data_IF_505771774187
#
_entry.id   IF_505771774187
#
_cell.length_a   1.000
_cell.length_b   1.000
_cell.length_c   1.000
_cell.angle_alpha   90.00
_cell.angle_beta   90.00
_cell.angle_gamma   90.00
#
_symmetry.space_group_name_H-M   'P 1'
#
loop_
_entity.id
_entity.type
_entity.pdbx_description
1 polymer ?
#
# COMPACT_ATOMS: atom_id res chain seq x y z
N UNK A 1 -23.62 20.13 -14.79
CA UNK A 1 -23.22 19.49 -13.65
C UNK A 1 -22.65 20.22 -12.40
N UNK A 2 -23.14 20.34 -11.39
CA UNK A 2 -22.48 20.83 -10.18
C UNK A 2 -21.25 20.57 -9.60
N UNK A 3 -19.81 21.18 -9.88
CA UNK A 3 -18.60 20.50 -9.42
C UNK A 3 -18.93 19.96 -7.73
N UNK A 4 -18.80 18.25 -7.89
CA UNK A 4 -18.55 17.84 -6.28
C UNK A 4 -17.40 18.87 -5.48
N UNK A 5 -17.71 19.33 -4.06
CA UNK A 5 -16.91 19.09 -3.49
C UNK A 5 -15.48 18.11 -2.15
N UNK A 6 -14.92 18.17 -3.42
CA UNK A 6 -13.27 18.03 -2.90
C UNK A 6 -12.47 19.03 -2.78
N UNK A 7 -13.00 19.39 -1.23
CA UNK A 7 -12.25 20.49 -0.68
C UNK A 7 -10.73 20.03 -0.51
N UNK A 8 -9.43 19.97 -0.86
CA UNK A 8 -8.46 20.21 -0.37
C UNK A 8 -8.13 20.57 0.85
N UNK A 9 -8.65 19.91 1.84
CA UNK A 9 -7.92 20.74 3.46
C UNK A 9 -6.66 21.14 3.27
N UNK A 10 -6.70 22.63 2.43
CA UNK A 10 -5.74 23.94 3.02
C UNK A 10 -6.41 23.91 4.37
N UNK A 11 -5.40 23.20 5.87
CA UNK A 11 -5.68 24.10 7.01
C UNK A 11 -5.19 25.32 6.82
N UNK A 12 -5.93 26.08 6.76
CA UNK A 12 -5.29 27.97 7.06
C UNK A 12 -6.52 28.25 7.83
N UNK A 13 -7.01 28.26 9.09
CA UNK A 13 -7.71 28.89 10.17
C UNK A 13 -6.97 28.62 11.90
N UNK A 14 -5.95 29.04 11.96
CA UNK A 14 -5.90 28.91 13.10
C UNK A 14 -5.95 27.72 14.37
N UNK A 15 -6.09 27.07 13.94
CA UNK A 15 -6.00 25.64 14.70
C UNK A 15 -4.47 25.76 14.45
N UNK A 16 -3.46 25.83 15.97
CA UNK A 16 -2.58 25.18 16.28
C UNK A 16 -2.33 23.72 16.00
N UNK A 17 -1.91 23.41 15.11
CA UNK A 17 -1.84 21.73 14.17
C UNK A 17 -1.18 21.15 15.71
N UNK A 18 -1.85 20.30 16.31
CA UNK A 18 -0.48 19.58 17.27
C UNK A 18 -0.17 19.18 16.91
N UNK A 19 1.13 19.26 16.72
CA UNK A 19 2.16 18.24 16.11
C UNK A 19 2.29 16.97 16.83
N UNK A 20 1.77 17.28 17.48
CA UNK A 20 2.21 15.08 18.62
C UNK A 20 0.66 14.79 18.46
N UNK A 21 0.45 13.93 18.12
CA UNK A 21 -1.32 13.03 18.05
C UNK A 21 -1.21 12.04 19.06
N UNK A 22 -1.83 11.70 19.90
CA UNK A 22 -1.88 10.89 20.83
C UNK A 22 -3.26 9.89 20.63
N UNK A 23 -3.41 9.05 20.76
CA UNK A 23 -4.02 7.92 20.90
C UNK A 23 -3.89 6.24 21.62
N UNK A 24 -5.25 6.13 21.81
CA UNK A 24 -5.47 4.16 22.32
C UNK A 24 -5.92 3.70 21.28
N UNK A 25 -5.17 2.86 21.14
CA UNK A 25 -5.55 1.69 20.35
C UNK A 25 -5.15 0.00 20.42
N UNK A 26 -5.81 -0.85 20.39
CA UNK A 26 -6.02 -2.47 20.80
C UNK A 26 -4.99 -2.43 21.99
N UNK A 27 -5.14 -1.84 23.51
CA UNK A 27 -4.72 -1.85 24.66
C UNK A 27 -3.39 -1.00 24.36
N UNK A 28 -3.09 -0.26 23.80
CA UNK A 28 -1.54 0.90 23.48
C UNK A 28 -1.73 2.01 23.16
N UNK A 29 -1.01 2.50 23.96
CA UNK A 29 -0.41 3.88 23.76
C UNK A 29 0.25 4.79 23.15
N UNK A 30 -0.36 5.09 21.85
CA UNK A 30 0.35 5.38 21.02
C UNK A 30 0.36 6.83 20.69
N UNK A 31 1.73 7.37 20.70
CA UNK A 31 2.08 8.49 20.80
C UNK A 31 3.10 9.40 18.80
N UNK A 32 2.21 9.38 18.05
CA UNK A 32 2.50 10.14 16.72
C UNK A 32 3.12 11.38 16.95
N UNK A 33 4.60 11.61 16.19
CA UNK A 33 4.80 13.15 15.67
C UNK A 33 4.60 13.04 13.97
N UNK A 34 3.61 13.85 13.85
CA UNK A 34 3.67 14.11 12.47
C UNK A 34 4.20 15.03 11.89
N UNK A 35 5.18 15.66 12.10
CA UNK A 35 6.45 15.90 11.86
C UNK A 35 7.89 15.22 11.05
N UNK A 36 7.91 14.78 12.60
CA UNK A 36 9.03 13.62 11.90
C UNK A 36 8.69 12.19 11.54
N UNK A 37 7.28 11.69 11.59
CA UNK A 37 6.78 10.30 11.46
C UNK A 37 6.97 9.19 12.74
N UNK A 38 7.67 10.16 13.48
CA UNK A 38 7.87 8.72 14.80
C UNK A 38 7.00 8.52 15.44
N UNK A 39 6.86 7.38 15.63
CA UNK A 39 5.96 6.64 16.38
C UNK A 39 6.43 5.73 17.79
N UNK A 40 6.14 6.69 18.93
CA UNK A 40 5.88 5.83 20.57
C UNK A 40 5.13 4.83 21.09
N UNK A 41 5.23 3.86 21.33
CA UNK A 41 4.65 2.97 22.11
C UNK A 41 4.61 3.67 23.75
N UNK A 42 4.09 3.98 24.58
CA UNK A 42 4.09 4.47 25.82
C UNK A 42 3.60 3.52 27.39
N UNK A 43 3.95 4.46 28.56
CA UNK A 43 2.80 3.35 29.19
C UNK A 43 1.51 4.69 29.90
N UNK A 44 1.09 4.04 30.51
CA UNK A 44 -0.20 5.34 30.97
C UNK A 44 0.56 6.57 31.30
N UNK A 45 1.59 6.29 31.92
CA UNK A 45 2.00 7.54 32.97
C UNK A 45 3.29 8.74 31.80
N UNK A 46 3.68 7.99 31.00
CA UNK A 46 4.38 8.47 29.99
C UNK A 46 3.43 9.66 28.81
N UNK A 47 2.45 8.59 28.60
CA UNK A 47 1.27 8.84 27.94
C UNK A 47 0.82 10.21 28.45
N UNK A 48 0.21 10.49 30.02
CA UNK A 48 -0.12 11.71 30.57
C UNK A 48 1.05 12.80 30.32
N UNK A 49 2.01 12.30 30.79
CA UNK A 49 2.86 13.45 30.69
C UNK A 49 3.36 14.10 29.40
N UNK A 50 3.20 13.31 28.07
CA UNK A 50 3.57 13.89 27.49
C UNK A 50 2.06 14.93 26.69
N UNK A 51 1.07 14.34 27.15
CA UNK A 51 0.11 15.16 27.37
C UNK A 51 -0.25 16.90 27.85
N UNK A 52 0.92 16.45 29.08
CA UNK A 52 0.80 18.06 29.63
C UNK A 52 2.05 18.80 29.24
N UNK A 53 3.26 18.31 28.43
CA UNK A 53 4.54 18.63 28.85
C UNK A 53 4.74 19.66 28.72
N UNK A 54 4.06 20.58 27.05
CA UNK A 54 4.55 21.66 26.39
C UNK A 54 3.05 22.60 27.27
N UNK A 55 2.46 22.41 28.04
CA UNK A 55 1.13 22.57 28.58
C UNK A 55 1.93 23.52 29.57
N UNK A 56 2.58 22.84 30.99
CA UNK A 56 3.01 23.28 32.18
C UNK A 56 4.27 22.55 32.85
N UNK A 57 4.47 23.36 33.78
CA UNK A 57 6.25 23.19 34.19
C UNK A 57 6.53 21.61 34.92
N UNK A 58 7.31 21.30 34.97
CA UNK A 58 7.80 19.82 35.34
C UNK A 58 7.68 19.89 36.43
N UNK A 59 7.53 20.84 37.57
CA UNK A 59 7.29 20.59 39.19
C UNK A 59 5.60 20.69 39.23
N UNK A 60 4.80 21.21 38.40
CA UNK A 60 3.42 20.85 38.17
C UNK A 60 2.82 19.52 37.69
N UNK A 61 3.78 19.65 36.45
CA UNK A 61 3.44 18.14 35.50
C UNK A 61 3.61 16.68 36.75
N UNK A 62 4.54 16.44 37.49
CA UNK A 62 5.50 15.92 38.70
C UNK A 62 3.93 15.95 40.02
N UNK A 63 3.43 16.93 40.16
CA UNK A 63 2.49 17.23 41.40
C UNK A 63 1.40 16.76 40.67
N UNK A 64 0.75 16.66 39.41
CA UNK A 64 -0.63 16.17 38.81
C UNK A 64 -0.20 14.77 38.90
N UNK A 65 1.07 14.46 38.24
CA UNK A 65 1.04 12.68 37.80
C UNK A 65 1.16 11.80 39.27
N UNK A 66 1.70 12.65 40.49
CA UNK A 66 1.69 11.90 42.19
C UNK A 66 0.33 11.92 42.45
N UNK A 67 -0.17 12.79 42.48
CA UNK A 67 -1.98 12.77 42.39
C UNK A 67 -3.08 11.83 41.89
N UNK A 68 -2.18 11.69 40.26
CA UNK A 68 -3.45 10.35 39.76
C UNK A 68 -3.05 9.10 39.90
N UNK A 69 -1.83 9.23 40.03
CA UNK A 69 -1.23 7.64 40.18
C UNK A 69 -0.22 7.23 41.15
N UNK A 70 0.34 8.25 42.55
CA UNK A 70 0.90 8.00 44.09
C UNK A 70 0.23 6.67 44.42
N UNK A 71 -1.04 6.18 44.43
CA UNK A 71 -1.29 4.83 44.46
C UNK A 71 -0.48 3.78 44.38
N UNK A 72 0.19 3.85 43.14
CA UNK A 72 0.97 2.87 42.57
C UNK A 72 2.74 2.78 43.10
N UNK A 73 3.21 1.89 43.90
CA UNK A 73 4.68 1.67 44.40
C UNK A 73 5.47 1.33 43.10
N UNK A 74 5.52 1.62 41.52
CA UNK A 74 6.16 1.56 40.64
C UNK A 74 6.44 3.51 40.10
N UNK A 75 5.39 3.72 40.72
CA UNK A 75 5.38 5.72 40.27
C UNK A 75 5.68 6.84 41.68
N UNK A 76 7.33 6.92 41.29
CA UNK A 76 7.74 7.70 42.25
C UNK A 76 8.23 9.12 41.94
N UNK A 77 8.27 10.23 42.49
CA UNK A 77 8.68 11.26 41.87
C UNK A 77 9.98 11.47 41.22
N UNK A 78 10.92 10.51 41.54
CA UNK A 78 12.38 10.15 40.86
C UNK A 78 11.84 9.78 39.44
N UNK A 79 10.76 8.73 38.97
CA UNK A 79 10.61 8.10 38.13
C UNK A 79 9.80 9.11 36.61
N UNK A 80 9.17 9.99 37.57
CA UNK A 80 8.44 11.21 36.58
C UNK A 80 9.30 12.42 36.22
N UNK A 81 10.48 12.16 36.92
CA UNK A 81 11.46 12.86 36.47
C UNK A 81 12.19 12.49 35.51
N UNK A 82 12.70 11.36 35.78
CA UNK A 82 12.96 10.50 34.63
C UNK A 82 12.43 10.34 33.16
N UNK A 83 11.10 10.04 33.51
CA UNK A 83 10.25 10.36 32.20
C UNK A 83 10.31 11.68 31.64
N UNK A 84 10.23 12.54 32.21
CA UNK A 84 10.32 14.16 31.93
C UNK A 84 11.87 14.38 31.06
N UNK A 85 12.97 13.81 31.67
CA UNK A 85 14.12 14.10 31.06
C UNK A 85 14.25 12.89 29.82
N UNK A 86 14.01 11.91 30.17
CA UNK A 86 13.42 10.99 28.73
C UNK A 86 12.71 11.60 27.43
N UNK A 87 11.27 12.16 27.67
CA UNK A 87 10.68 13.18 26.89
C UNK A 87 11.24 14.79 26.06
N UNK A 88 12.34 14.82 26.75
CA UNK A 88 13.33 15.91 26.64
C UNK A 88 14.26 15.40 25.89
N UNK A 89 14.78 14.13 25.75
CA UNK A 89 15.70 13.71 24.69
C UNK A 89 15.03 13.24 23.68
N UNK A 90 14.27 12.82 23.67
CA UNK A 90 13.27 12.61 22.10
C UNK A 90 12.74 14.16 21.61
N UNK A 91 12.36 15.05 22.20
CA UNK A 91 12.09 16.01 21.90
C UNK A 91 13.79 17.02 21.04
N UNK A 92 14.76 16.67 21.80
CA UNK A 92 15.96 17.19 21.38
C UNK A 92 16.78 16.12 20.33
N UNK A 93 16.33 15.24 20.09
CA UNK A 93 16.26 14.27 18.63
C UNK A 93 15.41 14.63 17.91
N UNK A 94 14.80 15.34 18.11
CA UNK A 94 13.69 15.73 16.76
C UNK A 94 12.72 14.45 16.59
N UNK A 95 12.21 13.82 17.49
CA UNK A 95 11.22 12.92 17.43
C UNK A 95 10.03 13.03 18.18
N UNK A 96 9.81 14.04 19.21
CA UNK A 96 8.60 14.85 19.49
C UNK A 96 8.86 16.33 19.15
N UNK A 97 7.59 16.79 19.11
CA UNK A 97 7.24 18.18 18.43
C UNK A 97 8.34 19.16 17.30
N UNK A 98 8.75 18.25 17.03
CA UNK A 98 9.43 18.18 15.68
C UNK A 98 9.28 19.32 14.76
N UNK A 99 9.96 20.65 13.96
CA UNK A 99 9.53 21.65 13.35
C UNK A 99 8.78 20.92 11.67
N UNK A 100 8.49 21.42 11.47
CA UNK A 100 7.65 21.11 10.07
C UNK A 100 8.81 21.97 9.25
N UNK A 101 9.95 20.92 8.44
CA UNK A 101 10.62 21.78 7.85
C UNK A 101 10.54 21.40 6.22
N UNK A 102 8.94 21.06 6.13
CA UNK A 102 8.46 20.97 4.56
C UNK A 102 7.45 22.52 4.58
N UNK A 103 7.16 22.91 5.50
CA UNK A 103 6.33 24.07 5.73
C UNK A 103 6.05 25.29 4.49
N UNK A 104 7.36 25.54 4.41
CA UNK A 104 7.43 26.21 3.27
C UNK A 104 7.81 26.00 1.54
N UNK A 105 7.54 24.41 1.67
CA UNK A 105 8.57 23.83 0.56
C UNK A 105 6.49 23.62 -0.18
N UNK A 106 5.76 23.59 0.23
CA UNK A 106 4.22 23.77 -0.73
C UNK A 106 4.07 24.32 -2.01
N UNK A 107 4.69 24.20 -3.01
CA UNK A 107 4.61 24.55 -4.19
C UNK A 107 2.97 24.91 -4.98
N UNK A 108 3.27 25.67 -5.72
CA UNK A 108 1.97 25.37 -6.78
C UNK A 108 2.14 24.05 -7.57
N UNK A 109 1.26 22.98 -7.47
CA UNK A 109 1.83 22.29 -8.50
C UNK A 109 1.33 22.00 -10.02
N UNK A 110 1.18 23.47 -10.28
CA UNK A 110 1.42 23.59 -11.88
C UNK A 110 2.32 24.29 -12.54
N UNK A 111 3.16 24.49 -11.22
CA UNK A 111 4.76 24.81 -12.39
C UNK A 111 5.51 23.66 -11.94
N UNK A 112 5.15 22.66 -11.53
CA UNK A 112 6.41 21.49 -10.54
C UNK A 112 6.74 21.09 -12.48
N UNK A 113 8.16 20.62 -12.20
CA UNK A 113 8.93 20.25 -13.33
C UNK A 113 8.75 18.42 -12.63
N UNK A 114 8.13 17.99 -13.75
CA UNK A 114 8.01 16.80 -13.66
C UNK A 114 8.92 15.91 -14.37
N UNK A 115 9.24 14.24 -13.86
CA UNK A 115 9.87 13.60 -14.44
C UNK A 115 9.32 12.09 -14.97
N UNK A 116 8.56 11.59 -15.76
CA UNK A 116 8.08 10.39 -15.89
C UNK A 116 8.88 8.94 -15.24
N UNK A 117 8.06 8.41 -14.10
CA UNK A 117 9.22 7.76 -13.44
C UNK A 117 8.71 5.85 -14.30
N UNK A 118 7.60 5.91 -14.28
CA UNK A 118 6.58 4.34 -14.05
C UNK A 118 5.97 5.01 -16.06
N UNK A 119 5.38 3.64 -16.22
CA UNK A 119 4.20 3.53 -16.67
C UNK A 119 3.92 2.34 -16.42
N UNK A 120 1.98 2.20 -16.56
CA UNK A 120 0.92 1.34 -16.66
C UNK A 120 0.57 0.45 -17.84
N UNK A 121 1.56 -0.31 -18.39
CA UNK A 121 0.69 -0.54 -19.84
C UNK A 121 -0.01 -1.54 -20.23
N UNK A 122 -1.41 -1.10 -20.51
CA UNK A 122 -2.61 -2.01 -20.64
C UNK A 122 -1.97 -2.83 -22.19
N UNK A 123 -1.36 -3.93 -21.77
CA UNK A 123 -0.83 -5.31 -23.17
C UNK A 123 -1.34 -5.51 -23.58
N UNK A 124 -2.94 -5.91 -22.58
CA UNK A 124 -4.04 -6.65 -23.28
C UNK A 124 -5.61 -5.92 -22.82
N UNK A 125 -5.98 -5.54 -24.32
CA UNK A 125 -7.84 -5.60 -23.77
C UNK A 125 -8.49 -6.32 -23.87
N UNK A 126 -8.05 -7.51 -23.21
CA UNK A 126 -8.83 -8.69 -23.14
C UNK A 126 -8.38 -9.42 -21.94
N UNK A 127 -9.55 -10.39 -21.40
CA UNK A 127 -9.08 -11.08 -20.21
C UNK A 127 -9.40 -12.44 -20.60
N UNK A 128 -9.35 -14.02 -20.03
CA UNK A 128 -9.92 -14.72 -20.04
C UNK A 128 -10.78 -15.44 -18.89
N UNK A 129 -10.70 -14.50 -18.19
CA UNK A 129 -11.69 -14.27 -17.31
C UNK A 129 -12.94 -13.22 -17.04
N UNK A 130 -13.97 -13.59 -16.85
CA UNK A 130 -15.27 -12.85 -16.58
C UNK A 130 -15.43 -12.16 -15.40
N UNK A 131 -14.76 -11.61 -14.54
CA UNK A 131 -14.84 -11.19 -13.05
C UNK A 131 -16.07 -10.06 -13.00
N UNK A 132 -17.00 -10.79 -11.98
CA UNK A 132 -18.25 -9.59 -12.18
C UNK A 132 -18.32 -8.24 -11.63
N UNK A 133 -17.04 -7.71 -10.85
CA UNK A 133 -16.62 -6.21 -10.38
C UNK A 133 -15.73 -5.73 -10.85
N UNK A 134 -15.20 -6.72 -12.26
CA UNK A 134 -14.40 -5.99 -13.10
C UNK A 134 -14.51 -4.28 -13.58
N UNK A 135 -13.21 -3.51 -12.91
CA UNK A 135 -13.64 -2.14 -13.20
C UNK A 135 -13.29 -2.06 -14.34
N UNK A 136 -12.28 -3.05 -15.31
CA UNK A 136 -12.26 -2.81 -16.57
C UNK A 136 -12.74 -3.60 -17.33
N UNK A 137 -13.76 -3.29 -17.41
CA UNK A 137 -14.94 -4.27 -17.91
C UNK A 137 -14.71 -5.60 -18.76
N UNK A 138 -13.95 -6.55 -18.09
CA UNK A 138 -13.03 -7.91 -18.17
C UNK A 138 -12.15 -7.72 -19.45
N UNK A 139 -11.57 -6.46 -19.02
CA UNK A 139 -10.30 -6.10 -20.11
C UNK A 139 -10.25 -5.34 -21.55
N UNK A 140 -11.44 -4.75 -21.53
CA UNK A 140 -12.23 -3.96 -22.84
C UNK A 140 -11.92 -2.66 -22.18
N UNK A 141 -11.83 -2.01 -21.00
CA UNK A 141 -12.46 -0.68 -20.65
C UNK A 141 -13.14 0.47 -21.52
N UNK A 142 -14.13 -0.62 -21.80
CA UNK A 142 -15.52 -0.06 -22.43
C UNK A 142 -15.07 0.10 -24.23
N UNK A 143 -14.48 -0.09 -24.65
CA UNK A 143 -13.78 -0.12 -25.94
C UNK A 143 -13.70 -1.77 -26.05
N UNK A 144 -12.92 -1.85 -27.66
CA UNK A 144 -12.49 -3.20 -28.41
C UNK A 144 -11.80 -3.78 -27.25
N UNK A 145 -11.90 -5.42 -27.92
CA UNK A 145 -10.69 -6.33 -27.53
C UNK A 145 -9.81 -5.72 -28.29
N UNK A 146 -8.45 -5.59 -27.96
CA UNK A 146 -7.33 -5.80 -28.67
C UNK A 146 -6.02 -6.13 -27.66
N UNK A 147 -5.19 -6.59 -28.61
CA UNK A 147 -3.65 -6.83 -28.14
C UNK A 147 -3.08 -5.54 -28.47
N UNK A 148 -2.23 -5.30 -27.68
CA UNK A 148 -0.67 -4.02 -28.29
C UNK A 148 0.42 -4.38 -28.50
N UNK A 149 0.46 -3.95 -29.67
CA UNK A 149 1.34 -4.06 -30.83
C UNK A 149 2.77 -4.04 -30.31
N UNK A 150 4.00 -4.24 -30.71
CA UNK A 150 4.91 -4.31 -30.20
C UNK A 150 5.48 -2.64 -30.80
N UNK A 151 5.19 -2.36 -31.84
CA UNK A 151 5.49 -0.69 -32.22
C UNK A 151 4.47 0.02 -31.01
N UNK A 152 3.55 -0.18 -30.85
CA UNK A 152 3.21 0.55 -29.99
C UNK A 152 3.78 0.77 -28.49
N UNK A 153 4.09 -0.62 -28.27
CA UNK A 153 4.91 -0.99 -26.76
C UNK A 153 6.12 -0.74 -26.54
N UNK A 154 7.14 -0.13 -28.16
CA UNK A 154 8.03 -0.21 -28.31
C UNK A 154 7.89 1.71 -28.02
N UNK A 155 7.12 2.52 -29.14
CA UNK A 155 7.15 3.66 -28.63
C UNK A 155 6.73 4.53 -26.85
N UNK A 156 6.12 3.56 -26.51
CA UNK A 156 6.05 3.74 -24.55
C UNK A 156 6.76 4.05 -24.37
N UNK A 157 7.84 2.88 -24.26
CA UNK A 157 9.19 2.38 -23.72
C UNK A 157 10.21 3.96 -24.03
N UNK A 158 10.22 4.35 -25.32
CA UNK A 158 11.00 5.15 -26.28
C UNK A 158 10.61 6.99 -25.32
N UNK A 159 8.91 6.52 -24.96
CA UNK A 159 8.94 8.03 -24.73
C UNK A 159 9.07 8.14 -22.40
N UNK A 160 8.96 6.69 -22.39
CA UNK A 160 9.50 7.04 -21.07
C UNK A 160 10.97 7.44 -20.50
N UNK A 161 12.02 6.85 -21.38
CA UNK A 161 13.07 7.26 -21.70
C UNK A 161 13.58 8.60 -21.66
N UNK A 162 13.03 9.11 -23.28
CA UNK A 162 12.71 10.81 -23.61
C UNK A 162 12.43 11.66 -22.41
N UNK A 163 11.46 11.07 -21.06
CA UNK A 163 11.02 11.89 -20.47
C UNK A 163 11.09 11.60 -18.98
N UNK A 164 12.30 10.98 -18.88
CA UNK A 164 12.83 10.36 -17.58
C UNK A 164 13.71 10.88 -17.20
N UNK A 165 14.56 12.11 -18.27
CA UNK A 165 15.30 12.99 -17.85
C UNK A 165 16.78 12.20 -17.40
N UNK A 166 17.50 12.81 -16.02
CA UNK A 166 18.61 11.72 -15.17
C UNK A 166 18.41 10.76 -14.55
N UNK A 167 16.83 10.04 -14.14
CA UNK A 167 16.68 9.30 -13.65
C UNK A 167 16.76 7.81 -14.39
N UNK A 168 17.67 7.07 -12.89
CA UNK A 168 18.40 5.87 -13.86
C UNK A 168 17.38 4.86 -13.97
N UNK A 169 16.53 4.91 -12.59
CA UNK A 169 15.34 3.38 -12.47
C UNK A 169 13.89 3.65 -12.87
N UNK A 170 13.48 3.18 -13.88
CA UNK A 170 12.26 3.30 -14.34
C UNK A 170 11.60 1.73 -14.14
N UNK A 171 10.10 2.60 -13.56
CA UNK A 171 9.29 1.24 -13.40
C UNK A 171 8.36 0.69 -14.49
N UNK A 172 7.72 -0.32 -15.21
CA UNK A 172 6.73 -0.46 -15.79
C UNK A 172 6.00 -1.70 -15.33
N UNK A 173 4.64 -1.67 -15.45
CA UNK A 173 3.78 -2.67 -14.84
C UNK A 173 2.82 -3.04 -16.23
N UNK A 174 3.27 -4.44 -16.73
CA UNK A 174 2.02 -5.29 -17.54
C UNK A 174 1.29 -5.23 -16.53
N UNK A 175 0.20 -4.75 -17.20
CA UNK A 175 -1.43 -4.74 -16.83
C UNK A 175 -2.16 -5.07 -18.23
N UNK A 176 -3.56 -4.51 -17.50
CA UNK A 176 -4.78 -4.29 -18.45
C UNK A 176 -5.72 -5.38 -18.55
N UNK A 177 -6.41 -6.23 -18.97
CA UNK A 177 -7.32 -7.45 -18.73
C UNK A 177 -6.75 -8.14 -18.54
N UNK A 178 -5.56 -9.51 -19.14
CA UNK A 178 -4.86 -10.39 -18.99
C UNK A 178 -3.22 -10.35 -19.31
N UNK A 179 -2.41 -9.76 -19.18
CA UNK A 179 -1.23 -9.61 -19.66
C UNK A 179 -0.63 -10.71 -19.94
N UNK A 180 -0.56 -11.70 -19.97
CA UNK A 180 -0.58 -13.33 -20.59
C UNK A 180 -1.39 -13.52 -21.30
N UNK A 181 -2.22 -12.74 -21.86
CA UNK A 181 -2.73 -13.03 -23.29
C UNK A 181 -1.57 -12.40 -24.20
N UNK A 182 -0.50 -11.47 -24.03
CA UNK A 182 0.00 -10.82 -25.00
C UNK A 182 1.44 -10.98 -24.88
N UNK A 183 1.95 -12.71 -24.18
CA UNK A 183 3.12 -12.80 -23.41
C UNK A 183 4.44 -12.55 -24.38
N UNK A 184 4.01 -13.26 -25.33
CA UNK A 184 4.79 -13.07 -26.45
C UNK A 184 5.42 -11.47 -27.17
N UNK A 185 5.00 -9.94 -26.62
CA UNK A 185 5.12 -9.41 -27.14
C UNK A 185 5.46 -8.75 -26.02
N UNK A 186 4.84 -8.92 -24.86
CA UNK A 186 5.72 -8.61 -23.55
C UNK A 186 7.14 -9.16 -23.44
N UNK A 187 7.63 -10.36 -24.12
CA UNK A 187 9.08 -10.83 -24.07
C UNK A 187 9.86 -9.91 -25.12
N UNK A 188 9.16 -9.99 -26.12
CA UNK A 188 9.99 -8.94 -26.74
C UNK A 188 10.39 -7.35 -26.69
N UNK A 189 9.09 -6.73 -26.10
CA UNK A 189 9.82 -5.44 -25.10
C UNK A 189 10.45 -5.37 -24.22
N UNK A 190 10.69 -6.74 -23.52
CA UNK A 190 11.40 -6.86 -22.31
C UNK A 190 13.19 -6.57 -22.66
N UNK A 191 13.47 -7.60 -23.87
CA UNK A 191 14.45 -7.40 -24.74
C UNK A 191 14.57 -6.37 -25.30
N UNK A 192 13.73 -5.78 -26.27
CA UNK A 192 14.20 -4.15 -26.40
C UNK A 192 14.20 -3.25 -25.13
N UNK A 193 13.88 -3.06 -24.34
CA UNK A 193 14.30 -2.23 -22.76
C UNK A 193 15.48 -2.69 -22.36
N UNK A 194 15.99 -4.18 -22.45
CA UNK A 194 17.07 -4.01 -21.78
C UNK A 194 18.48 -3.81 -22.87
N UNK A 195 18.09 -3.71 -24.12
CA UNK A 195 19.11 -3.42 -25.49
C UNK A 195 19.40 -1.51 -24.82
N UNK A 196 18.48 -1.17 -24.61
CA UNK A 196 18.21 0.41 -24.61
C UNK A 196 18.49 1.08 -23.17
N UNK A 197 18.14 0.06 -21.91
CA UNK A 197 19.23 0.47 -20.59
C UNK A 197 20.84 0.82 -20.94
N UNK A 198 21.64 -0.24 -21.63
CA UNK A 198 22.74 0.00 -22.01
C UNK A 198 23.41 1.36 -22.79
N UNK A 199 22.05 1.68 -23.70
CA UNK A 199 22.51 3.11 -24.75
C UNK A 199 21.99 3.90 -23.99
N UNK A 200 21.19 4.30 -22.85
CA UNK A 200 20.26 5.61 -22.29
C UNK A 200 20.62 5.46 -20.92
N UNK A 201 21.59 4.27 -20.17
CA UNK A 201 22.30 4.54 -18.58
C UNK A 201 20.47 4.38 -18.50
N UNK A 202 19.87 3.61 -18.14
CA UNK A 202 18.54 3.35 -17.81
C UNK A 202 18.73 1.90 -17.05
N UNK A 203 17.40 1.51 -16.18
CA UNK A 203 17.15 0.16 -15.43
C UNK A 203 16.00 0.11 -15.40
N UNK A 204 15.49 -0.52 -16.10
CA UNK A 204 14.03 -0.85 -16.28
C UNK A 204 13.72 -1.91 -15.17
N UNK A 205 12.62 -1.76 -14.28
CA UNK A 205 11.97 -2.74 -13.46
C UNK A 205 10.66 -3.19 -13.42
N UNK A 206 10.44 -4.26 -14.09
CA UNK A 206 9.48 -4.55 -14.34
C UNK A 206 8.45 -5.08 -13.39
N UNK A 207 6.94 -5.33 -13.35
CA UNK A 207 5.96 -5.49 -12.55
C UNK A 207 5.10 -6.29 -13.45
N UNK A 208 4.71 -7.76 -13.35
CA UNK A 208 3.61 -8.51 -14.00
C UNK A 208 2.58 -8.75 -13.30
N UNK A 209 1.32 -8.55 -13.40
CA UNK A 209 -0.10 -7.88 -12.55
C UNK A 209 -0.90 -9.59 -13.46
N UNK A 210 -1.03 -10.61 -13.09
CA UNK A 210 -1.42 -11.97 -13.46
C UNK A 210 -3.27 -12.36 -12.45
N UNK A 211 -3.98 -12.91 -13.33
CA UNK A 211 -5.15 -13.58 -12.41
C UNK A 211 -4.96 -15.44 -12.98
N UNK A 212 -3.25 -15.86 -13.30
CA UNK A 212 -3.12 -16.98 -12.89
C UNK A 212 -3.55 -17.66 -13.88
N UNK A 213 -4.48 -18.25 -14.69
CA UNK A 213 -5.05 -18.63 -15.45
C UNK A 213 -3.75 -19.55 -16.21
N UNK A 214 -2.88 -18.43 -17.16
CA UNK A 214 -2.16 -18.44 -17.69
C UNK A 214 -0.44 -18.85 -17.70
N UNK A 215 -0.65 -19.34 -16.38
CA UNK A 215 0.82 -19.31 -15.37
C UNK A 215 1.12 -21.15 -16.09
N UNK A 216 2.38 -20.72 -16.46
CA UNK A 216 3.15 -22.51 -16.92
C UNK A 216 5.19 -21.89 -16.83
N UNK A 217 5.27 -22.49 -16.89
CA UNK A 217 6.58 -23.14 -16.87
C UNK A 217 7.87 -21.90 -17.04
N UNK A 218 6.99 -21.63 -18.53
CA UNK A 218 7.67 -20.17 -19.52
C UNK A 218 7.33 -19.45 -18.48
N UNK A 219 6.52 -18.82 -18.35
CA UNK A 219 6.12 -17.91 -17.73
C UNK A 219 6.44 -17.61 -16.22
N UNK A 220 7.37 -18.71 -15.38
CA UNK A 220 7.73 -18.44 -13.82
C UNK A 220 8.93 -18.34 -14.74
N UNK A 221 9.61 -19.00 -15.31
CA UNK A 221 11.12 -18.49 -15.57
C UNK A 221 11.43 -17.11 -16.03
N UNK A 222 10.44 -16.72 -17.19
CA UNK A 222 10.45 -15.54 -17.73
C UNK A 222 10.12 -14.71 -15.99
N UNK A 223 9.51 -14.47 -15.45
CA UNK A 223 9.22 -13.41 -14.53
C UNK A 223 10.61 -13.71 -13.57
N UNK A 224 10.96 -14.83 -13.26
CA UNK A 224 11.89 -15.25 -11.91
C UNK A 224 13.23 -14.62 -12.24
N UNK A 225 13.42 -14.08 -14.08
CA UNK A 225 14.70 -13.63 -14.66
C UNK A 225 14.96 -12.05 -14.51
N UNK A 226 13.27 -11.68 -15.77
CA UNK A 226 12.92 -10.49 -15.85
C UNK A 226 12.28 -9.41 -15.41
N UNK A 227 11.42 -9.90 -14.31
CA UNK A 227 10.75 -9.29 -13.21
C UNK A 227 10.78 -8.88 -11.97
N UNK A 228 10.91 -7.59 -11.56
CA UNK A 228 11.15 -7.52 -10.48
C UNK A 228 10.29 -7.59 -9.13
N UNK A 229 9.16 -7.28 -9.93
CA UNK A 229 7.55 -7.80 -8.68
C UNK A 229 6.75 -8.85 -9.45
N UNK A 230 6.15 -9.65 -8.72
CA UNK A 230 4.51 -9.96 -9.78
C UNK A 230 3.48 -9.92 -8.63
N UNK A 231 2.38 -9.53 -9.25
CA UNK A 231 1.11 -9.44 -8.17
C UNK A 231 0.44 -10.61 -9.19
N UNK A 232 -0.24 -11.16 -8.13
CA UNK A 232 -0.76 -12.42 -8.28
C UNK A 232 -1.96 -12.37 -7.69
N UNK A 233 -3.09 -12.91 -8.80
CA UNK A 233 -4.80 -12.09 -8.22
C UNK A 233 -5.66 -13.14 -7.52
N UNK A 234 -5.87 -12.99 -5.85
CA UNK A 234 -6.63 -13.70 -5.58
C UNK A 234 -6.86 -13.19 -4.40
N UNK A 235 -8.57 -13.07 -4.25
CA UNK A 235 -9.69 -12.49 -3.48
C UNK A 235 -9.38 -13.76 -1.86
N UNK A 236 -8.77 -14.78 -1.57
CA UNK A 236 -8.49 -15.18 -0.39
C UNK A 236 -9.57 -16.31 -0.75
N UNK A 237 -10.66 -17.15 0.15
CA UNK A 237 -10.93 -17.93 -0.04
C UNK A 237 -12.24 -18.68 -1.09
N UNK A 238 -11.89 -19.76 -1.28
CA UNK A 238 -12.40 -20.40 -2.85
C UNK A 238 -14.09 -19.87 -3.11
N UNK A 239 -14.83 -19.88 -2.16
CA UNK A 239 -16.30 -19.51 -2.44
C UNK A 239 -16.21 -17.84 -2.38
N UNK A 240 -14.81 -16.84 -1.77
CA UNK A 240 -15.02 -15.66 -2.10
C UNK A 240 -14.74 -15.34 -3.76
N UNK A 241 -14.02 -16.09 -3.75
CA UNK A 241 -12.67 -16.04 -5.30
C UNK A 241 -13.70 -16.17 -6.05
N UNK A 242 -14.65 -17.45 -6.27
CA UNK A 242 -15.34 -18.29 -7.01
C UNK A 242 -16.23 -17.73 -7.29
N UNK A 243 -16.82 -16.56 -6.40
CA UNK A 243 -18.34 -15.91 -6.39
C UNK A 243 -17.99 -14.98 -7.76
N UNK A 244 -16.60 -14.14 -7.86
CA UNK A 244 -16.35 -12.80 -8.55
C UNK A 244 -15.68 -13.67 -10.01
N UNK A 245 -14.84 -14.52 -10.07
CA UNK A 245 -13.34 -14.58 -10.69
C UNK A 245 -13.69 -16.01 -11.75
N UNK A 246 -15.05 -15.94 -12.32
CA UNK A 246 -15.29 -16.69 -13.00
C UNK A 246 -15.25 -16.54 -14.22
N UNK A 247 -14.84 -18.10 -15.06
CA UNK A 247 -14.35 -17.97 -16.37
C UNK A 247 -15.71 -17.69 -17.60
N UNK A 248 -15.36 -17.35 -18.70
CA UNK A 248 -16.88 -17.22 -19.43
C UNK A 248 -17.97 -18.28 -19.88
N UNK A 249 -17.63 -19.87 -19.53
CA UNK A 249 -18.35 -20.70 -18.92
C UNK A 249 -19.18 -20.70 -17.56
N UNK A 250 -18.68 -19.82 -16.82
CA UNK A 250 -19.33 -19.32 -15.39
C UNK A 250 -18.38 -20.24 -14.69
N UNK A 251 -17.54 -21.11 -14.77
CA UNK A 251 -16.56 -21.78 -13.79
C UNK A 251 -15.70 -21.12 -12.95
N UNK A 252 -15.33 -21.58 -11.18
CA UNK A 252 -15.18 -20.64 -10.44
C UNK A 252 -13.19 -20.80 -11.30
N UNK A 253 -12.22 -20.02 -10.55
CA UNK A 253 -10.93 -19.92 -11.34
C UNK A 253 -9.91 -20.72 -9.96
N UNK A 254 -10.59 -20.54 -8.71
CA UNK A 254 -9.50 -20.83 -7.84
C UNK A 254 -8.54 -21.84 -7.95
N UNK A 255 -9.53 -23.05 -7.71
CA UNK A 255 -8.86 -24.67 -7.97
C UNK A 255 -7.77 -24.44 -9.30
N UNK A 256 -7.97 -24.16 -10.38
CA UNK A 256 -7.18 -24.09 -11.38
C UNK A 256 -5.62 -23.00 -10.89
N UNK A 257 -5.81 -21.61 -10.44
CA UNK A 257 -4.65 -21.10 -10.13
C UNK A 257 -3.81 -20.84 -8.74
N UNK A 258 -4.85 -21.51 -7.77
CA UNK A 258 -3.71 -21.56 -6.27
C UNK A 258 -2.68 -22.64 -6.45
N UNK A 259 -2.65 -23.67 -7.24
CA UNK A 259 -1.81 -24.94 -6.86
C UNK A 259 -0.37 -24.04 -8.35
N UNK A 260 -0.62 -23.00 -9.09
CA UNK A 260 0.05 -22.77 -9.78
C UNK A 260 1.06 -21.37 -8.99
N UNK A 261 -0.01 -20.78 -8.32
CA UNK A 261 0.60 -19.70 -7.42
C UNK A 261 1.67 -19.91 -6.44
N UNK A 262 1.16 -21.18 -5.86
CA UNK A 262 2.41 -22.22 -5.03
C UNK A 262 3.48 -22.30 -5.24
N UNK A 263 3.58 -23.11 -6.65
CA UNK A 263 4.40 -23.68 -7.72
C UNK A 263 5.34 -21.76 -7.88
N UNK A 264 4.71 -20.94 -8.59
CA UNK A 264 4.96 -20.21 -8.52
C UNK A 264 5.88 -19.67 -7.79
N UNK A 265 5.70 -19.24 -6.11
CA UNK A 265 5.85 -18.58 -5.20
C UNK A 265 7.37 -19.47 -4.64
N UNK A 266 6.93 -20.67 -4.64
CA UNK A 266 8.16 -21.55 -4.32
C UNK A 266 9.57 -21.62 -5.23
N UNK A 267 9.01 -21.42 -6.32
CA UNK A 267 10.17 -21.22 -7.17
C UNK A 267 10.71 -19.72 -7.66
N UNK A 268 10.42 -18.68 -7.05
CA UNK A 268 10.87 -17.41 -6.70
C UNK A 268 11.25 -16.90 -5.88
N UNK A 269 11.47 -17.84 -4.80
CA UNK A 269 12.08 -17.63 -3.60
C UNK A 269 11.72 -16.21 -2.51
N UNK A 270 13.06 -15.79 -3.11
CA UNK A 270 13.18 -14.09 -2.26
C UNK A 270 13.09 -13.04 -2.87
N UNK A 271 12.21 -13.42 -4.43
CA UNK A 271 12.06 -12.38 -5.05
C UNK A 271 10.89 -11.77 -4.90
N UNK A 272 10.38 -10.42 -5.30
CA UNK A 272 9.53 -9.89 -5.33
C UNK A 272 8.01 -10.45 -5.46
N UNK A 273 6.93 -10.71 -4.59
CA UNK A 273 5.79 -10.49 -5.03
C UNK A 273 5.13 -10.38 -3.83
N UNK A 274 3.48 -10.16 -4.67
CA UNK A 274 2.30 -10.19 -3.64
C UNK A 274 1.36 -10.85 -4.58
N UNK A 275 0.52 -11.22 -3.17
CA UNK A 275 -1.10 -11.79 -3.32
C UNK A 275 -1.94 -10.48 -3.27
N UNK A 276 -2.96 -10.25 -4.65
CA UNK A 276 -3.48 -9.10 -4.49
C UNK A 276 -5.10 -9.72 -4.94
N UNK A 277 -6.10 -9.42 -3.22
CA UNK A 277 -7.18 -9.71 -3.57
C UNK A 277 -8.32 -8.33 -3.72
N UNK A 278 -9.46 -8.98 -3.76
CA UNK A 278 -10.31 -7.50 -3.44
C UNK A 278 -11.49 -8.05 -2.59
N UNK A 279 -12.01 -7.13 -1.84
CA UNK A 279 -12.89 -7.09 -0.64
C UNK A 279 -13.92 -6.12 -1.40
N UNK A 280 -15.54 -6.74 -0.82
CA UNK A 280 -16.43 -6.30 -1.53
C UNK A 280 -17.50 -6.05 -0.41
N UNK A 281 -18.80 -5.70 0.06
CA UNK A 281 -20.27 -5.71 0.37
C UNK A 281 -20.25 -7.11 0.63
N UNK A 282 -19.95 -7.96 -0.17
CA UNK A 282 -20.25 -9.68 0.00
C UNK A 282 -19.33 -10.39 0.75
N UNK A 283 -18.07 -9.19 1.45
CA UNK A 283 -16.90 -10.43 2.09
C UNK A 283 -16.56 -9.35 2.90
N UNK A 284 -17.39 -8.15 3.73
CA UNK A 284 -16.89 -7.67 4.86
C UNK A 284 -15.93 -7.90 5.47
N UNK A 285 -15.97 -9.50 6.07
CA UNK A 285 -15.10 -10.37 6.91
C UNK A 285 -14.10 -10.57 6.08
N UNK A 286 -13.32 -9.82 5.35
CA UNK A 286 -12.11 -9.95 4.19
C UNK A 286 -10.66 -10.50 5.20
N UNK A 287 -11.03 -10.43 6.56
CA UNK A 287 -9.99 -10.80 7.30
C UNK A 287 -9.25 -12.43 7.16
N UNK A 288 -10.52 -13.08 6.92
CA UNK A 288 -10.75 -14.31 6.67
C UNK A 288 -10.14 -14.71 5.28
N UNK A 289 -10.12 -13.98 4.39
CA UNK A 289 -9.59 -14.26 2.84
C UNK A 289 -8.17 -14.20 3.17
N UNK A 290 -7.83 -13.01 3.90
CA UNK A 290 -5.69 -12.59 4.44
C UNK A 290 -5.51 -13.64 4.71
N UNK A 291 -6.14 -14.21 6.09
CA UNK A 291 -5.64 -15.60 6.57
C UNK A 291 -5.65 -17.03 5.82
N UNK A 292 -6.94 -16.92 5.23
CA UNK A 292 -6.91 -18.47 4.28
C UNK A 292 -5.28 -17.98 3.48
N UNK A 293 -4.90 -17.19 2.84
CA UNK A 293 -3.84 -16.58 1.98
C UNK A 293 -2.82 -16.92 2.85
N UNK A 294 -2.49 -16.98 3.90
CA UNK A 294 -1.33 -17.12 4.41
C UNK A 294 -1.37 -18.35 4.82
N UNK A 295 -2.14 -19.13 5.08
CA UNK A 295 -2.28 -20.39 5.77
C UNK A 295 -2.25 -21.27 4.59
N UNK A 296 -2.17 -21.05 3.25
CA UNK A 296 -1.67 -21.28 1.92
C UNK A 296 -0.33 -21.24 1.29
N UNK A 297 0.29 -20.30 2.60
CA UNK A 297 1.58 -20.32 2.71
C UNK A 297 2.28 -19.16 1.87
N UNK A 298 1.22 -18.45 1.62
CA UNK A 298 1.78 -16.70 0.81
C UNK A 298 1.58 -15.85 2.13
N UNK A 299 3.22 -15.13 1.48
CA UNK A 299 3.74 -14.51 3.19
C UNK A 299 3.24 -12.60 2.61
N UNK A 300 3.28 -12.60 1.43
CA UNK A 300 3.35 -10.66 0.71
C UNK A 300 1.70 -10.68 0.81
N UNK A 301 0.75 -10.42 1.61
CA UNK A 301 -0.47 -9.85 1.34
C UNK A 301 -1.04 -8.74 0.71
N UNK A 302 -1.84 -8.35 0.03
CA UNK A 302 -2.56 -6.94 -0.35
C UNK A 302 -4.59 -7.39 -0.65
N UNK A 303 -5.02 -6.52 0.17
CA UNK A 303 -5.97 -6.58 0.24
C UNK A 303 -7.23 -5.29 -0.29
N UNK A 304 -7.14 -4.89 -1.24
CA UNK A 304 -7.94 -3.73 -1.58
C UNK A 304 -9.61 -3.40 -1.76
N UNK A 305 -10.09 -2.27 -1.62
CA UNK A 305 -11.47 -2.40 -1.35
C UNK A 305 -12.00 -2.44 -3.28
N UNK A 306 -13.16 -2.87 -3.04
CA UNK A 306 -13.51 -2.80 -4.77
C UNK A 306 -13.84 -1.59 -5.44
N UNK A 307 -13.64 -1.12 -6.60
CA UNK A 307 -13.81 0.05 -7.36
C UNK A 307 -14.82 -0.32 -8.11
N UNK A 308 -16.11 0.58 -7.83
CA UNK A 308 -17.18 0.38 -8.80
C UNK A 308 -18.01 0.80 -8.51
N UNK A 309 -19.43 1.42 -9.45
CA UNK A 309 -20.09 2.76 -9.10
C UNK A 309 -20.93 2.21 -7.47
N UNK A 310 -21.66 3.33 -6.64
CA UNK A 310 -22.19 2.87 -5.77
C UNK A 310 -23.74 2.39 -6.10
N UNK A 311 -24.41 2.10 -6.99
CA UNK A 311 -25.54 0.87 -7.34
C UNK A 311 -24.99 0.00 -7.64
N UNK A 312 -23.82 -0.78 -7.97
CA UNK A 312 -23.37 -1.93 -7.93
C UNK A 312 -23.55 -2.85 -6.22
N UNK A 313 -24.13 -3.89 -6.69
CA UNK A 313 -24.12 -4.67 -5.34
C UNK A 313 -22.96 -5.05 -4.87
N UNK A 314 -22.39 -4.98 -5.64
CA UNK A 314 -20.36 -5.32 -4.81
C UNK A 314 -20.06 -3.50 -3.91
N UNK A 315 -20.65 -2.62 -4.13
CA UNK A 315 -20.51 -1.68 -3.43
C UNK A 315 -20.20 -1.31 -2.11
N UNK A 316 -18.93 -1.18 -1.61
CA UNK A 316 -19.24 -0.55 -0.17
C UNK A 316 -20.15 0.59 0.25
N UNK A 317 -20.60 0.47 1.22
CA UNK A 317 -21.62 1.17 2.01
C UNK A 317 -21.39 1.86 3.26
N UNK A 318 -21.63 2.81 3.63
CA UNK A 318 -21.25 3.33 5.17
C UNK A 318 -21.76 2.05 6.34
N UNK A 319 -22.39 1.96 6.17
CA UNK A 319 -23.24 0.64 6.86
C UNK A 319 -21.83 -0.51 6.64
N UNK A 320 -21.10 -0.57 5.90
CA UNK A 320 -19.97 -1.59 5.76
C UNK A 320 -18.56 -1.40 6.94
N UNK A 321 -19.00 0.29 7.14
CA UNK A 321 -17.52 0.97 7.74
C UNK A 321 -17.48 0.52 8.94
N UNK A 322 -18.01 0.36 9.95
CA UNK A 322 -17.86 -0.35 11.31
C UNK A 322 -17.09 -1.71 11.54
N UNK A 323 -17.41 -2.94 10.10
CA UNK A 323 -17.33 -3.79 10.21
C UNK A 323 -16.18 -3.88 9.83
N UNK A 324 -15.62 -3.02 8.47
CA UNK A 324 -14.07 -2.81 8.66
C UNK A 324 -13.44 -2.34 9.37
N UNK A 325 -13.58 -1.84 9.80
CA UNK A 325 -12.87 -1.14 11.02
C UNK A 325 -12.49 -2.42 12.13
N UNK A 326 -13.26 -2.85 12.59
CA UNK A 326 -12.97 -3.92 13.52
C UNK A 326 -12.40 -5.11 12.75
N UNK A 327 -12.48 -4.97 11.34
CA UNK A 327 -11.59 -6.22 10.53
C UNK A 327 -10.48 -6.06 10.46
N UNK A 328 -9.63 -5.02 10.47
CA UNK A 328 -8.49 -4.08 10.37
C UNK A 328 -7.78 -4.65 12.02
N UNK A 329 -8.68 -4.13 13.39
CA UNK A 329 -8.41 -4.06 14.31
C UNK A 329 -7.95 -6.00 14.30
N UNK A 330 -8.70 -6.61 13.85
CA UNK A 330 -8.56 -8.08 13.85
C UNK A 330 -7.06 -8.46 13.16
N UNK A 331 -7.08 -7.98 12.06
CA UNK A 331 -5.89 -8.44 10.98
C UNK A 331 -4.43 -7.56 12.13
N UNK A 332 -4.39 -6.46 12.50
CA UNK A 332 -3.33 -6.10 13.43
C UNK A 332 -2.81 -6.81 15.01
N UNK A 333 -4.01 -7.44 15.30
CA UNK A 333 -3.99 -8.29 16.32
C UNK A 333 -3.44 -9.84 15.77
N UNK A 334 -4.33 -10.51 15.04
CA UNK A 334 -3.89 -11.77 14.29
C UNK A 334 -2.03 -11.32 13.80
N UNK A 335 -1.48 -10.54 12.85
CA UNK A 335 -0.37 -10.26 12.64
C UNK A 335 0.61 -9.94 13.75
N UNK A 336 0.54 -9.72 14.54
CA UNK A 336 1.25 -9.56 16.17
C UNK A 336 1.35 -10.58 16.37
N UNK A 337 -0.12 -11.59 16.78
CA UNK A 337 -0.03 -13.00 17.38
C UNK A 337 0.88 -14.11 16.28
N UNK A 338 0.62 -14.22 15.13
CA UNK A 338 1.04 -15.04 14.25
C UNK A 338 2.81 -14.30 14.11
N UNK A 339 3.22 -13.40 13.66
CA UNK A 339 4.87 -12.55 13.78
C UNK A 339 5.47 -13.41 15.58
N UNK A 340 5.04 -13.44 16.46
CA UNK A 340 5.53 -14.09 17.62
C UNK A 340 5.37 -15.57 17.70
N UNK A 341 5.01 -16.20 16.52
CA UNK A 341 4.77 -17.88 16.92
C UNK A 341 5.72 -18.50 15.44
N UNK A 342 6.36 -17.23 15.10
CA UNK A 342 7.47 -17.39 13.85
C UNK A 342 6.31 -18.07 12.01
N UNK A 343 5.05 -17.39 12.60
CA UNK A 343 4.37 -17.69 11.44
C UNK A 343 3.81 -16.35 10.13
N UNK A 344 4.88 -14.97 10.89
CA UNK A 344 4.52 -13.73 10.20
C UNK A 344 4.14 -13.66 8.68
N UNK A 345 3.46 -13.05 8.24
CA UNK A 345 3.13 -12.61 6.71
C UNK A 345 2.97 -11.12 6.76
N UNK A 346 3.19 -10.46 5.82
CA UNK A 346 3.37 -8.95 5.22
C UNK A 346 2.02 -8.72 5.05
N UNK A 347 1.55 -7.71 5.26
CA UNK A 347 0.09 -6.93 5.12
C UNK A 347 0.36 -5.63 4.25
N UNK A 348 0.66 -5.33 3.03
CA UNK A 348 1.06 -4.03 2.27
C UNK A 348 0.71 -3.07 2.70
N UNK A 349 -0.46 -2.85 3.27
CA UNK A 349 -1.19 -1.54 3.82
C UNK A 349 -0.56 -0.94 5.33
N UNK A 350 0.22 -2.04 5.83
CA UNK A 350 0.73 -1.46 7.41
C UNK A 350 2.45 -1.90 7.00
N UNK A 351 2.69 -1.72 5.66
CA UNK A 351 4.00 -1.81 5.30
C UNK A 351 4.26 0.03 5.51
N UNK A 352 4.60 0.87 6.60
CA UNK A 352 4.92 1.81 6.76
C UNK A 352 6.74 2.43 7.46
N UNK A 353 7.24 2.92 6.59
CA UNK A 353 8.89 3.26 7.11
C UNK A 353 8.81 4.28 7.69
N UNK A 354 8.74 3.76 8.86
CA UNK A 354 8.78 4.27 10.48
C UNK A 354 10.43 5.05 10.56
N UNK A 355 11.21 4.75 10.12
CA UNK A 355 12.47 5.10 10.04
C UNK A 355 12.98 6.58 9.05
N UNK A 356 12.30 6.34 7.70
CA UNK A 356 12.25 7.63 6.86
C UNK A 356 11.88 8.81 7.78
N UNK A 357 10.77 8.64 8.13
CA UNK A 357 9.91 10.05 8.57
C UNK A 357 8.80 9.94 7.45
N UNK A 358 7.72 10.88 7.89
CA UNK A 358 6.65 10.33 6.34
C UNK A 358 7.24 11.32 5.16
N UNK A 359 5.75 10.97 4.53
CA UNK A 359 6.33 10.56 3.12
C UNK A 359 6.30 12.29 2.67
N UNK A 360 7.22 12.91 2.21
CA UNK A 360 7.26 14.29 1.53
C UNK A 360 6.52 14.44 0.57
N UNK A 361 6.53 13.78 -0.59
CA UNK A 361 5.90 13.96 -1.77
C UNK A 361 4.15 13.82 -1.36
N UNK A 362 4.19 13.26 -0.99
CA UNK A 362 2.53 13.41 -0.17
C UNK A 362 2.07 14.28 0.16
N UNK A 363 3.34 15.04 0.80
CA UNK A 363 2.62 16.61 1.58
C UNK A 363 3.39 17.60 0.48
N UNK A 364 4.45 17.33 -0.27
CA UNK A 364 3.99 18.64 -1.28
C UNK A 364 3.52 18.35 -2.93
N UNK A 365 3.45 17.17 -3.43
CA UNK A 365 3.03 16.97 -4.56
C UNK A 365 1.65 15.70 -5.33
N UNK A 366 1.71 14.94 -4.07
CA UNK A 366 1.07 13.69 -4.14
C UNK A 366 1.33 12.56 -4.19
N UNK A 367 0.92 11.23 -4.97
CA UNK A 367 1.51 10.25 -5.21
C UNK A 367 2.50 10.23 -6.67
N UNK A 368 2.02 11.59 -7.31
CA UNK A 368 2.39 11.96 -8.74
C UNK A 368 1.95 10.64 -10.17
N UNK A 369 0.64 10.38 -9.64
CA UNK A 369 -0.12 9.83 -10.43
C UNK A 369 -0.98 10.50 -11.47
N UNK A 370 -0.75 10.18 -12.74
CA UNK A 370 -1.13 10.95 -13.74
C UNK A 370 0.21 12.22 -14.13
N UNK A 371 0.89 12.20 -13.75
CA UNK A 371 2.40 12.88 -13.79
C UNK A 371 3.71 12.82 -14.04
N UNK A 372 4.18 11.72 -12.89
CA UNK A 372 5.26 10.88 -13.17
C UNK A 372 4.91 9.43 -13.00
N UNK A 373 3.55 8.81 -12.96
CA UNK A 373 2.77 7.71 -13.25
C UNK A 373 2.47 8.04 -13.96
N UNK A 374 2.27 7.06 -15.31
CA UNK A 374 1.31 6.95 -16.39
C UNK A 374 0.82 5.83 -16.64
#
# INVERSE_FOLDING_TARGET
MPPLPGGIFLCNNGMETKMVHQYQLNGYNIVLDTCSGSVHVVDDVAYDVIALYKERSADAIVAAMLEKYGDRPDVTEADLRQCLEDVAALEQAGKLWSPDTYADMAFDFKNRNTVVKALCLHVAHTCNLNCSYCFASQGRYQGDRALMSFEVGKRAMDFLIENSGTRRNLEVDFFGGEPLMNFEMVKKLVAYCREQEKIHNKNFRFTMTTNGMLIDEDVIDFCNKECHNVVLSLDGRKEVHDRFRKDYAGRGSYDAIVPKFQEFVRKRGDKGYYMRGTYTHFNTDFTNDIFHMADLGFTELSMEPVVCKPDDPSALTEADLPILKEQYEILAKEMIKRDREGRGFTFYHYMIDLTGGPCIYKRISGCGSGTEYM
#
